data_IF_508746153262
#
_entry.id   IF_508746153262
#
_cell.length_a   1.000
_cell.length_b   1.000
_cell.length_c   1.000
_cell.angle_alpha   90.00
_cell.angle_beta   90.00
_cell.angle_gamma   90.00
#
_symmetry.space_group_name_H-M   'P 1'
#
loop_
_entity.id
_entity.type
_entity.pdbx_description
1 polymer ?
#
# COMPACT_ATOMS: atom_id res chain seq x y z
N UNK A 1 12.03 21.86 13.28
CA UNK A 1 10.77 20.65 12.75
C UNK A 1 11.43 19.22 12.29
N UNK A 2 9.87 18.52 13.21
CA UNK A 2 10.94 17.02 13.03
C UNK A 2 9.65 16.59 12.38
N UNK A 3 10.15 15.83 11.08
CA UNK A 3 9.05 15.01 10.63
C UNK A 3 8.90 13.09 10.84
N UNK A 4 8.11 12.74 10.61
CA UNK A 4 7.68 11.23 10.95
C UNK A 4 7.05 10.62 9.20
N UNK A 5 7.49 9.79 9.36
CA UNK A 5 6.82 9.43 7.87
C UNK A 5 6.14 8.06 8.50
N UNK A 6 5.05 7.54 7.63
CA UNK A 6 4.57 6.51 8.03
C UNK A 6 4.11 6.22 6.17
N UNK A 7 4.20 4.80 5.39
CA UNK A 7 4.63 4.25 4.74
C UNK A 7 3.52 3.46 4.63
N UNK A 8 2.33 3.18 4.07
CA UNK A 8 1.79 1.96 4.22
C UNK A 8 1.29 1.92 2.62
N UNK A 9 1.88 0.76 1.82
CA UNK A 9 1.19 0.61 0.88
C UNK A 9 1.01 -0.94 0.68
N UNK A 10 -0.01 -1.27 -0.36
CA UNK A 10 -0.12 -2.77 -0.57
C UNK A 10 -1.25 -2.92 -1.75
N UNK A 11 -1.51 -3.77 -3.11
CA UNK A 11 -0.50 -5.34 -2.64
C UNK A 11 -0.79 -6.12 -3.78
N UNK A 12 -0.39 -6.52 -4.24
CA UNK A 12 -0.28 -7.02 -5.60
C UNK A 12 -0.59 -8.82 -5.55
N UNK A 13 -1.87 -9.26 -5.66
CA UNK A 13 -2.02 -10.83 -5.73
C UNK A 13 -1.17 -11.12 -7.01
N UNK A 14 -0.69 -12.29 -7.07
CA UNK A 14 -0.33 -13.39 -7.68
C UNK A 14 -0.81 -14.75 -7.60
N UNK A 15 -1.82 -15.42 -9.21
CA UNK A 15 -2.16 -16.46 -8.42
C UNK A 15 -0.87 -17.51 -9.55
N UNK A 16 -0.65 -18.48 -8.56
CA UNK A 16 0.12 -19.02 -9.01
C UNK A 16 0.59 -19.63 -10.83
N UNK A 17 1.83 -19.18 -11.17
CA UNK A 17 2.78 -20.29 -12.17
C UNK A 17 3.85 -20.28 -11.85
N UNK A 18 4.97 -20.81 -11.84
CA UNK A 18 6.50 -20.47 -11.46
C UNK A 18 7.36 -20.21 -13.05
N UNK A 19 7.95 -18.82 -12.83
CA UNK A 19 8.09 -18.19 -13.59
C UNK A 19 8.94 -17.12 -12.58
N UNK A 20 10.67 -16.94 -13.43
CA UNK A 20 11.68 -16.51 -12.24
C UNK A 20 10.57 -14.73 -12.69
N UNK A 21 10.27 -13.88 -11.36
CA UNK A 21 10.42 -12.47 -11.23
C UNK A 21 11.71 -11.77 -11.84
N UNK A 22 10.64 -11.21 -13.19
CA UNK A 22 11.80 -10.56 -13.99
C UNK A 22 11.95 -9.11 -13.30
N UNK A 23 13.15 -8.57 -12.97
CA UNK A 23 13.63 -7.36 -13.39
C UNK A 23 12.96 -6.28 -13.70
N UNK A 24 11.49 -6.20 -13.97
CA UNK A 24 11.28 -5.40 -14.89
C UNK A 24 10.37 -4.22 -14.53
N UNK A 25 10.69 -2.75 -14.23
CA UNK A 25 10.13 -1.87 -13.99
C UNK A 25 9.21 -1.70 -14.56
N UNK A 26 8.84 -2.19 -15.92
CA UNK A 26 7.72 -2.24 -16.40
C UNK A 26 6.27 -2.16 -15.80
N UNK A 27 5.63 -0.79 -15.79
CA UNK A 27 4.36 -0.47 -15.19
C UNK A 27 4.09 0.10 -16.29
N UNK A 28 4.56 0.06 -17.69
CA UNK A 28 3.43 0.75 -19.21
C UNK A 28 2.28 0.05 -19.25
N UNK A 29 1.33 0.76 -19.06
CA UNK A 29 -0.10 0.79 -19.69
C UNK A 29 -0.08 -0.51 -20.94
N UNK A 30 0.59 -1.46 -21.05
CA UNK A 30 0.97 -2.32 -21.45
C UNK A 30 -0.88 -3.54 -21.54
N UNK A 31 -1.58 -3.18 -21.82
CA UNK A 31 -2.95 -3.44 -22.44
C UNK A 31 -2.63 -4.96 -22.69
N UNK A 32 -2.89 -6.26 -23.15
CA UNK A 32 -3.09 -7.78 -23.74
C UNK A 32 -1.28 -8.27 -23.33
N UNK A 33 -0.37 -8.65 -22.52
CA UNK A 33 0.04 -9.99 -22.08
C UNK A 33 -0.62 -10.80 -20.88
N UNK A 34 -1.15 -11.59 -21.55
CA UNK A 34 -2.02 -13.00 -20.79
C UNK A 34 -1.55 -13.28 -20.11
N UNK A 35 -0.68 -12.83 -18.75
CA UNK A 35 0.86 -13.43 -17.70
C UNK A 35 -0.52 -13.97 -16.58
N UNK A 36 -1.03 -14.51 -16.93
CA UNK A 36 -1.68 -15.84 -15.64
C UNK A 36 -2.43 -15.30 -14.51
N UNK A 37 -2.83 -13.79 -14.50
CA UNK A 37 -3.59 -13.08 -13.52
C UNK A 37 -2.88 -12.19 -12.43
N UNK A 38 -1.48 -12.12 -13.14
CA UNK A 38 -1.03 -11.19 -11.99
C UNK A 38 -1.56 -9.46 -12.22
N UNK A 39 -2.09 -9.31 -11.35
CA UNK A 39 -2.43 -7.57 -11.80
C UNK A 39 -1.58 -6.63 -11.28
N UNK A 40 -0.65 -5.93 -12.25
CA UNK A 40 -0.28 -4.33 -12.12
C UNK A 40 -0.46 -3.32 -11.81
N UNK A 41 -0.55 -3.38 -10.58
CA UNK A 41 -0.73 -1.59 -10.03
C UNK A 41 0.52 -0.87 -9.49
N UNK A 42 0.89 0.45 -10.04
CA UNK A 42 1.46 1.37 -9.60
C UNK A 42 1.02 2.42 -9.11
N UNK A 43 2.18 3.62 -9.63
CA UNK A 43 2.02 5.08 -9.61
C UNK A 43 2.07 6.25 -10.68
N UNK A 44 2.12 5.21 -12.00
CA UNK A 44 2.90 5.42 -13.13
C UNK A 44 2.04 6.46 -13.74
N UNK A 45 0.93 6.97 -13.37
CA UNK A 45 -0.04 7.68 -13.98
C UNK A 45 -0.37 9.19 -13.33
N UNK A 46 0.84 9.52 -12.59
CA UNK A 46 1.53 10.34 -11.37
C UNK A 46 0.68 10.94 -10.70
N UNK A 47 -0.25 9.70 -10.32
CA UNK A 47 -1.40 9.80 -9.18
C UNK A 47 -2.31 8.64 -8.76
N UNK A 48 -3.53 8.40 -7.83
CA UNK A 48 -3.85 7.70 -7.43
C UNK A 48 -4.81 7.15 -8.29
N UNK A 49 -5.15 7.28 -9.58
CA UNK A 49 -6.60 7.15 -10.40
C UNK A 49 -6.32 5.13 -11.00
N UNK A 50 -5.52 4.33 -10.74
CA UNK A 50 -5.33 3.17 -10.90
C UNK A 50 -6.36 2.19 -9.92
N UNK A 51 -7.42 3.04 -9.33
CA UNK A 51 -8.08 2.29 -8.56
C UNK A 51 -7.69 1.92 -7.05
N UNK A 52 -7.05 2.82 -6.53
CA UNK A 52 -6.61 3.18 -5.55
C UNK A 52 -7.69 3.46 -4.88
N UNK A 53 -8.39 3.24 -3.02
CA UNK A 53 -9.22 3.58 -2.11
C UNK A 53 -7.84 4.09 -1.83
N UNK A 54 -8.57 5.69 -1.37
CA UNK A 54 -7.40 6.60 -0.52
C UNK A 54 -8.07 7.20 1.75
N UNK A 55 -7.12 6.24 2.21
CA UNK A 55 -7.32 6.87 3.45
C UNK A 55 -6.02 7.87 4.05
N UNK A 56 -6.50 9.17 3.61
CA UNK A 56 -5.35 10.21 3.82
C UNK A 56 -5.69 11.04 5.02
N UNK A 57 -5.29 11.78 5.99
CA UNK A 57 -5.58 12.20 6.87
C UNK A 57 -5.70 13.62 6.40
N UNK A 58 -4.73 14.23 5.27
CA UNK A 58 -4.56 15.37 5.16
C UNK A 58 -3.56 14.88 3.33
N UNK A 59 -3.58 16.45 2.83
CA UNK A 59 -2.97 16.59 1.15
C UNK A 59 -1.71 16.59 1.08
N UNK A 60 -0.93 16.71 2.43
CA UNK A 60 0.12 15.90 2.49
C UNK A 60 0.51 14.72 3.01
N UNK A 61 -0.58 13.59 3.33
CA UNK A 61 -0.38 12.52 3.82
C UNK A 61 -0.14 11.52 2.74
N UNK A 62 -0.60 11.63 1.76
CA UNK A 62 -0.05 10.59 0.24
C UNK A 62 0.09 11.76 -0.41
N UNK A 63 0.93 11.40 -1.71
CA UNK A 63 1.01 12.17 -3.02
C UNK A 63 2.17 11.12 -4.16
N UNK A 64 1.88 10.99 -5.02
CA UNK A 64 2.59 10.59 -5.83
C UNK A 64 3.98 11.53 -6.70
N UNK A 65 4.75 11.24 -5.80
CA UNK A 65 6.32 11.67 -6.26
C UNK A 65 7.29 11.11 -7.51
N UNK A 66 8.35 12.06 -7.78
CA UNK A 66 9.33 11.93 -8.56
C UNK A 66 10.71 11.67 -8.20
N UNK A 67 10.90 12.08 -7.01
CA UNK A 67 12.24 11.86 -6.83
C UNK A 67 12.81 10.85 -6.02
N UNK A 68 11.62 9.94 -5.04
CA UNK A 68 12.31 8.98 -4.69
C UNK A 68 11.49 7.97 -5.04
N UNK A 69 12.22 7.34 -6.10
CA UNK A 69 11.60 5.93 -6.98
C UNK A 69 12.42 4.90 -7.19
N UNK A 70 11.70 4.12 -6.76
CA UNK A 70 12.98 2.40 -7.41
C UNK A 70 12.66 2.18 -8.82
N UNK A 71 11.41 2.41 -9.07
CA UNK A 71 11.27 1.95 -11.19
C UNK A 71 10.28 2.51 -11.27
N UNK A 72 10.50 3.22 -12.75
CA UNK A 72 9.61 4.08 -13.39
C UNK A 72 9.67 5.07 -13.31
N UNK A 73 8.78 6.04 -13.13
CA UNK A 73 9.06 7.93 -12.78
C UNK A 73 8.07 8.23 -11.83
N UNK A 74 7.29 7.06 -11.12
CA UNK A 74 6.53 7.33 -10.14
C UNK A 74 6.51 6.80 -8.69
N UNK A 75 6.67 6.95 -7.86
CA UNK A 75 6.62 6.19 -6.33
C UNK A 75 5.51 7.32 -6.02
N UNK A 76 4.42 6.69 -4.50
CA UNK A 76 3.91 7.34 -3.42
C UNK A 76 4.68 7.48 -2.49
N UNK A 77 4.43 8.43 -1.83
CA UNK A 77 5.00 8.93 -0.94
C UNK A 77 3.76 9.48 0.50
N UNK A 78 3.78 8.53 1.75
CA UNK A 78 3.20 9.04 2.43
C UNK A 78 3.89 9.57 3.99
N UNK A 79 3.07 10.30 4.19
CA UNK A 79 3.65 11.19 5.75
C UNK A 79 2.99 11.40 6.45
N UNK A 80 3.17 12.04 8.16
CA UNK A 80 2.80 11.74 9.23
C UNK A 80 2.86 12.40 9.94
N UNK A 81 2.65 14.15 10.68
CA UNK A 81 3.15 14.77 11.06
C UNK A 81 2.42 15.31 12.29
N UNK A 82 3.19 15.42 13.58
CA UNK A 82 2.97 15.76 15.18
C UNK A 82 1.68 16.43 14.64
N UNK A 83 0.48 16.23 15.41
CA UNK A 83 -0.33 16.37 15.43
C UNK A 83 -1.45 16.60 14.42
N UNK A 84 -1.47 15.45 13.43
CA UNK A 84 -2.37 15.55 12.51
C UNK A 84 -3.50 15.02 13.28
N UNK A 85 -4.37 14.79 12.10
CA UNK A 85 -6.31 14.43 12.56
C UNK A 85 -5.88 13.00 12.59
N UNK A 86 -6.14 12.13 13.55
CA UNK A 86 -6.60 10.66 13.14
C UNK A 86 -7.87 10.97 12.31
N UNK A 87 -7.53 9.74 11.54
CA UNK A 87 -8.13 9.56 10.49
C UNK A 87 -9.27 8.87 10.79
N UNK A 88 -10.81 9.27 11.09
CA UNK A 88 -12.12 8.96 11.22
C UNK A 88 -12.24 7.90 12.57
N UNK A 89 -11.74 8.34 13.44
CA UNK A 89 -11.26 7.56 15.38
C UNK A 89 -10.75 6.72 15.06
N UNK A 90 -9.98 5.73 13.99
CA UNK A 90 -9.46 4.58 14.09
C UNK A 90 -7.67 4.52 13.84
N UNK A 91 -6.97 5.50 13.99
CA UNK A 91 -5.55 5.84 14.11
C UNK A 91 -5.12 6.40 13.34
N UNK A 92 -4.00 7.15 13.73
CA UNK A 92 -3.16 8.03 12.76
C UNK A 92 -2.77 7.28 11.17
N UNK A 93 -3.20 7.22 10.37
CA UNK A 93 -3.09 6.60 9.28
C UNK A 93 -2.77 7.44 7.85
N UNK A 94 -1.93 7.04 7.03
CA UNK A 94 -1.92 7.03 5.38
C UNK A 94 -1.95 6.35 4.67
N UNK A 95 -2.99 5.66 4.32
CA UNK A 95 -2.86 4.52 3.15
C UNK A 95 -3.58 4.68 2.18
N UNK A 96 -3.33 3.80 1.19
CA UNK A 96 -3.60 3.39 0.11
C UNK A 96 -4.42 1.66 0.21
N UNK A 97 -5.41 1.32 -0.55
CA UNK A 97 -5.86 -0.17 -0.17
C UNK A 97 -6.59 -0.39 -1.42
N UNK A 98 -6.41 -1.84 -2.31
CA UNK A 98 -7.09 -2.60 -2.91
C UNK A 98 -8.48 -2.66 -2.12
N UNK A 99 -9.31 -1.51 -2.51
CA UNK A 99 -10.52 -2.14 -1.90
C UNK A 99 -11.83 -2.31 -2.87
N UNK A 100 -11.25 -1.75 -4.62
CA UNK A 100 -12.13 -1.38 -5.40
C UNK A 100 -11.99 -2.56 -6.65
N UNK A 101 -11.27 -3.45 -6.72
CA UNK A 101 -11.03 -3.95 -8.20
C UNK A 101 -9.96 -5.72 -7.28
N UNK A 102 -9.64 -5.86 -6.38
CA UNK A 102 -9.68 -6.92 -6.27
C UNK A 102 -9.82 -7.20 -4.96
N UNK A 103 -10.43 -8.24 -4.17
CA UNK A 103 -10.61 -8.77 -2.81
C UNK A 103 -10.14 -10.50 -3.03
N UNK A 104 -9.11 -10.51 -1.89
CA UNK A 104 -8.78 -11.74 -1.92
C UNK A 104 -9.31 -13.13 -1.96
N UNK A 105 -10.24 -14.34 -2.28
CA UNK A 105 -10.29 -15.31 -2.22
C UNK A 105 -10.20 -15.68 -0.79
N UNK A 106 -11.40 -16.08 -0.02
CA UNK A 106 -11.33 -16.79 1.38
C UNK A 106 -10.24 -18.20 0.52
N UNK A 107 -9.51 -18.85 1.75
CA UNK A 107 -9.09 -20.04 1.76
C UNK A 107 -8.15 -20.21 0.00
N UNK A 108 -7.73 -19.15 0.04
CA UNK A 108 -6.49 -19.08 -1.80
C UNK A 108 -5.36 -18.74 -1.40
N UNK A 109 -4.28 -19.23 -1.63
CA UNK A 109 -2.95 -18.94 -2.03
C UNK A 109 -2.61 -17.70 -2.78
N UNK A 110 -2.25 -16.44 -2.58
CA UNK A 110 -1.61 -15.19 -2.86
C UNK A 110 -0.65 -14.85 -2.69
N UNK A 111 0.06 -14.51 -3.66
CA UNK A 111 1.65 -14.24 -3.63
C UNK A 111 1.76 -12.59 -3.47
N UNK A 112 2.34 -12.02 -3.39
CA UNK A 112 2.33 -10.53 -3.01
C UNK A 112 3.37 -9.88 -2.91
N UNK A 113 3.60 -8.75 -3.70
CA UNK A 113 5.20 -7.82 -4.37
C UNK A 113 4.74 -6.67 -4.12
N UNK A 114 5.66 -6.12 -3.16
CA UNK A 114 5.85 -4.55 -3.30
C UNK A 114 7.19 -4.00 -2.90
N UNK A 115 7.82 -2.38 -2.76
CA UNK A 115 8.98 -2.35 -2.38
C UNK A 115 8.68 -1.10 -1.27
N UNK A 116 9.34 -0.85 -0.58
CA UNK A 116 8.81 0.30 0.88
C UNK A 116 10.39 0.95 0.45
N UNK A 117 10.50 2.29 0.73
CA UNK A 117 11.67 3.29 0.82
C UNK A 117 11.32 3.47 2.53
N UNK A 118 12.18 3.16 3.51
CA UNK A 118 12.49 4.04 4.77
C UNK A 118 12.87 5.20 4.85
N UNK A 119 12.68 5.91 4.86
CA UNK A 119 13.68 7.22 5.14
C UNK A 119 15.44 7.14 6.11
N UNK A 120 16.25 7.69 5.29
CA UNK A 120 17.47 7.34 6.46
C UNK A 120 17.31 8.36 7.83
N UNK A 121 16.77 9.19 7.46
CA UNK A 121 16.41 10.31 8.95
C UNK A 121 14.63 9.30 9.43
N UNK A 122 14.21 8.45 9.59
CA UNK A 122 13.00 8.06 10.12
C UNK A 122 13.31 7.51 11.10
N UNK A 123 12.33 8.66 12.25
CA UNK A 123 12.52 8.36 13.59
C UNK A 123 11.49 7.24 14.47
N UNK A 124 12.14 5.68 14.68
CA UNK A 124 11.64 5.09 15.14
C UNK A 124 10.89 5.91 16.66
N UNK A 125 9.77 5.93 16.62
CA UNK A 125 8.97 6.17 18.21
C UNK A 125 8.89 5.36 19.16
N UNK A 126 9.28 4.21 18.91
CA UNK A 126 8.95 3.02 19.44
C UNK A 126 7.61 2.78 19.23
N UNK A 127 6.72 3.70 17.63
CA UNK A 127 5.55 3.18 17.62
C UNK A 127 5.66 2.02 17.18
N UNK A 128 4.37 1.19 16.72
CA UNK A 128 4.63 -0.19 16.39
C UNK A 128 3.67 0.30 14.91
N UNK A 129 4.72 1.11 13.96
CA UNK A 129 4.59 1.47 12.46
C UNK A 129 4.31 0.36 11.62
N UNK A 130 2.67 -0.12 11.11
CA UNK A 130 2.31 -0.73 10.13
C UNK A 130 3.04 -0.30 8.72
N UNK A 131 3.86 -1.09 8.27
CA UNK A 131 4.15 -0.48 6.66
C UNK A 131 3.35 -1.17 5.57
N UNK A 132 2.64 -2.08 6.19
CA UNK A 132 1.73 -2.70 5.38
C UNK A 132 0.89 -3.83 6.66
N UNK A 133 -0.25 -3.77 6.44
CA UNK A 133 -1.41 -5.36 7.28
C UNK A 133 -2.32 -5.54 5.92
N UNK A 134 -2.67 -6.66 5.80
CA UNK A 134 -3.74 -7.66 4.91
C UNK A 134 -5.05 -7.27 5.83
N UNK A 135 -6.25 -6.85 5.39
CA UNK A 135 -7.54 -6.70 5.99
C UNK A 135 -8.59 -7.36 5.59
N UNK A 136 -9.66 -7.92 6.50
CA UNK A 136 -10.51 -8.13 6.30
C UNK A 136 -11.76 -7.03 5.55
N UNK A 137 -12.54 -7.41 4.69
CA UNK A 137 -13.42 -6.40 4.52
C UNK A 137 -15.08 -7.38 4.69
N UNK A 138 -15.70 -6.53 5.87
CA UNK A 138 -16.77 -6.95 6.57
C UNK A 138 -17.95 -7.15 5.86
N UNK A 139 -18.42 -8.50 5.65
CA UNK A 139 -20.19 -8.41 5.09
C UNK A 139 -21.01 -7.56 6.04
N UNK A 140 -20.80 -6.03 5.62
CA UNK A 140 -21.99 -5.13 6.11
C UNK A 140 -23.53 -5.59 6.17
N UNK A 141 -23.98 -6.68 5.43
CA UNK A 141 -25.24 -6.49 4.78
C UNK A 141 -25.80 -7.86 5.88
N UNK A 142 -24.55 -8.62 6.64
CA UNK A 142 -25.06 -9.62 7.68
C UNK A 142 -24.46 -9.38 8.67
N UNK A 143 -24.39 -7.99 9.15
CA UNK A 143 -24.16 -7.37 9.97
C UNK A 143 -22.53 -7.68 10.61
N UNK A 144 -21.93 -7.88 10.07
CA UNK A 144 -20.25 -7.56 10.39
C UNK A 144 -19.90 -6.18 10.31
N UNK A 145 -18.50 -6.44 11.41
CA UNK A 145 -17.77 -5.04 11.49
C UNK A 145 -16.47 -5.11 11.26
N UNK A 146 -15.82 -3.97 10.78
CA UNK A 146 -14.57 -3.94 10.86
C UNK A 146 -13.91 -4.47 11.86
N UNK A 147 -12.67 -5.15 11.82
CA UNK A 147 -11.45 -5.40 13.10
C UNK A 147 -10.29 -5.27 12.41
N UNK A 148 -9.48 -5.42 13.57
CA UNK A 148 -8.05 -5.59 13.23
C UNK A 148 -7.41 -6.08 12.27
N UNK A 149 -6.49 -6.02 11.79
CA UNK A 149 -6.01 -7.15 10.17
C UNK A 149 -5.28 -8.09 10.90
N UNK A 150 -5.70 -9.44 10.37
CA UNK A 150 -5.33 -10.74 10.97
C UNK A 150 -3.40 -10.48 10.53
N UNK A 151 -3.10 -9.97 9.57
CA UNK A 151 -1.69 -9.61 9.42
C UNK A 151 -1.36 -8.56 9.11
N UNK A 152 0.46 -7.91 9.26
CA UNK A 152 1.08 -6.97 9.19
C UNK A 152 2.57 -6.85 8.98
N UNK A 153 2.76 -6.47 8.49
CA UNK A 153 4.58 -6.10 8.33
C UNK A 153 4.43 -4.82 8.76
N UNK A 154 5.78 -4.39 10.12
CA UNK A 154 5.95 -3.35 10.97
C UNK A 154 7.70 -2.68 10.62
N UNK A 155 7.69 -1.99 10.47
CA UNK A 155 9.44 -1.51 11.06
C UNK A 155 9.43 -1.10 12.55
N UNK A 156 10.84 -2.14 12.74
CA UNK A 156 11.13 -1.91 14.35
C UNK A 156 12.43 -1.80 14.53
N UNK A 157 13.40 -0.76 15.29
CA UNK A 157 14.32 -0.85 15.32
C UNK A 157 15.39 -0.74 14.29
N UNK A 158 15.21 -0.70 13.07
CA UNK A 158 15.81 -0.93 12.02
C UNK A 158 15.87 -2.55 11.05
#
# INVERSE_FOLDING_TARGET
MKWTWILIAFVLAMPGLYGAAGNGCGGGDDDDDDDGGVVHKGFETGDFSQGWYRELAEDYSGRVVTDVVRCGQYAARFEMREGDENWRWTGFRAEVSELLDFIAPLMSEQWYGFSTYIAADWIDLDNRAVISQWHATPDLGEGEVWRSPPLALRYRNG
#
